data_IF_469933295137
#
_entry.id   IF_469933295137
#
_cell.length_a   1.000
_cell.length_b   1.000
_cell.length_c   1.000
_cell.angle_alpha   90.00
_cell.angle_beta   90.00
_cell.angle_gamma   90.00
#
_symmetry.space_group_name_H-M   'P 1'
#
loop_
_entity.id
_entity.type
_entity.pdbx_description
1 polymer ?
#
# COMPACT_ATOMS: atom_id res chain seq x y z
N UNK A 1 7.61 -28.26 5.86
CA UNK A 1 7.14 -27.46 4.43
C UNK A 1 8.01 -26.58 3.75
N UNK A 2 7.68 -26.42 2.79
CA UNK A 2 9.15 -25.20 1.24
C UNK A 2 7.87 -24.48 1.86
N UNK A 3 9.02 -23.78 2.65
CA UNK A 3 8.53 -21.70 2.71
C UNK A 3 8.10 -21.84 1.26
N UNK A 4 7.16 -20.68 1.67
CA UNK A 4 6.95 -19.98 0.33
C UNK A 4 7.82 -19.10 -0.22
N UNK A 5 7.83 -19.03 -1.90
CA UNK A 5 9.16 -18.02 -2.33
C UNK A 5 7.76 -16.92 -2.94
N UNK A 6 8.01 -16.00 -1.96
CA UNK A 6 7.76 -14.57 -2.18
C UNK A 6 7.26 -13.73 -3.64
N UNK A 7 8.76 -13.52 -4.30
CA UNK A 7 8.83 -13.33 -5.46
C UNK A 7 7.76 -13.85 -6.75
N UNK A 8 8.18 -15.47 -6.14
CA UNK A 8 7.40 -15.94 -7.23
C UNK A 8 5.29 -15.77 -6.97
N UNK A 9 5.51 -15.82 -5.57
CA UNK A 9 4.08 -15.66 -5.72
C UNK A 9 3.28 -13.94 -5.94
N UNK A 10 4.19 -12.97 -5.45
CA UNK A 10 3.83 -11.59 -6.20
C UNK A 10 4.03 -12.22 -7.67
N UNK A 11 4.55 -12.74 -8.30
CA UNK A 11 5.39 -12.37 -10.08
C UNK A 11 3.41 -13.04 -10.75
N UNK A 12 2.97 -14.16 -9.68
CA UNK A 12 2.20 -15.46 -10.66
C UNK A 12 0.50 -14.66 -9.91
N UNK A 13 0.82 -14.16 -9.16
CA UNK A 13 -0.65 -12.99 -8.49
C UNK A 13 -0.68 -11.81 -9.99
N UNK A 14 0.66 -11.21 -9.80
CA UNK A 14 0.46 -10.07 -10.61
C UNK A 14 0.61 -10.72 -12.41
N UNK A 15 0.38 -11.26 -12.89
CA UNK A 15 0.15 -12.20 -14.18
C UNK A 15 -0.95 -12.16 -14.28
N UNK A 16 -1.51 -13.14 -13.60
CA UNK A 16 -3.05 -13.85 -13.04
C UNK A 16 -3.79 -12.53 -13.48
N UNK A 17 -3.75 -11.78 -12.47
CA UNK A 17 -5.00 -10.53 -12.14
C UNK A 17 -4.85 -10.20 -12.67
N UNK A 18 -3.84 -9.44 -13.55
CA UNK A 18 -3.65 -8.31 -14.80
C UNK A 18 -4.04 -9.52 -15.94
N UNK A 19 -4.23 -9.62 -15.69
CA UNK A 19 -4.92 -10.81 -17.09
C UNK A 19 -6.25 -10.87 -16.95
N UNK A 20 -7.01 -11.57 -15.62
CA UNK A 20 -7.94 -11.45 -15.47
C UNK A 20 -8.79 -9.83 -15.89
N UNK A 21 -7.90 -8.78 -15.27
CA UNK A 21 -8.67 -6.91 -15.57
C UNK A 21 -8.52 -7.24 -16.84
N UNK A 22 -7.60 -7.56 -18.05
CA UNK A 22 -7.62 -6.93 -19.60
C UNK A 22 -8.53 -7.95 -19.91
N UNK A 23 -9.14 -9.33 -19.48
CA UNK A 23 -10.29 -9.55 -20.04
C UNK A 23 -11.50 -9.20 -19.59
N UNK A 24 -11.66 -8.66 -18.43
CA UNK A 24 -13.10 -7.92 -18.19
C UNK A 24 -12.66 -6.73 -19.13
N UNK A 25 -12.02 -6.18 -18.99
CA UNK A 25 -11.87 -4.74 -20.18
C UNK A 25 -12.30 -5.26 -21.44
N UNK A 26 -11.75 -6.25 -22.03
CA UNK A 26 -11.60 -6.52 -23.46
C UNK A 26 -13.30 -7.01 -23.62
N UNK A 27 -14.27 -7.35 -22.91
CA UNK A 27 -15.42 -7.59 -22.64
C UNK A 27 -16.41 -6.58 -22.86
N UNK A 28 -15.80 -4.95 -22.30
CA UNK A 28 -16.69 -4.21 -21.63
C UNK A 28 -17.23 -3.69 -22.99
N UNK A 29 -16.95 -3.53 -23.95
CA UNK A 29 -17.38 -2.86 -24.71
C UNK A 29 -17.21 -1.11 -25.37
N UNK A 30 -16.34 -1.17 -24.35
CA UNK A 30 -16.39 0.76 -24.07
C UNK A 30 -15.34 1.16 -25.36
N UNK A 31 -15.57 1.99 -26.16
CA UNK A 31 -14.80 2.40 -27.27
C UNK A 31 -13.49 2.87 -26.75
N UNK A 32 -12.94 3.17 -25.12
CA UNK A 32 -11.76 3.82 -25.11
C UNK A 32 -11.30 3.20 -24.25
N UNK A 33 -11.35 1.54 -24.41
CA UNK A 33 -10.66 -0.12 -23.88
C UNK A 33 -9.32 0.63 -23.49
N UNK A 34 -8.34 1.48 -24.58
CA UNK A 34 -7.17 1.30 -24.74
C UNK A 34 -6.90 2.26 -23.62
N UNK A 35 -7.53 3.15 -23.13
CA UNK A 35 -7.48 4.15 -22.08
C UNK A 35 -6.90 3.00 -20.26
N UNK A 36 -7.92 2.26 -20.37
CA UNK A 36 -8.57 1.52 -19.68
C UNK A 36 -7.35 0.39 -19.25
N UNK A 37 -6.72 -0.42 -20.41
CA UNK A 37 -5.35 -1.39 -20.18
C UNK A 37 -4.39 0.39 -19.89
N UNK A 38 -4.20 0.73 -20.69
CA UNK A 38 -2.99 1.65 -20.01
C UNK A 38 -2.84 1.72 -18.71
N UNK A 39 -3.86 1.96 -18.08
CA UNK A 39 -3.55 2.29 -16.65
C UNK A 39 -3.52 1.22 -15.66
N UNK A 40 -3.29 -0.20 -16.72
CA UNK A 40 -2.68 -1.34 -15.80
C UNK A 40 -1.32 -0.91 -15.59
N UNK A 41 -0.79 -0.64 -16.49
CA UNK A 41 0.89 -0.20 -16.75
C UNK A 41 1.55 0.29 -15.52
N UNK A 42 0.63 1.33 -14.40
CA UNK A 42 1.42 1.95 -13.99
C UNK A 42 1.68 0.78 -12.61
N UNK A 43 1.40 -0.09 -12.45
CA UNK A 43 1.91 -1.37 -11.61
C UNK A 43 2.85 -2.24 -12.27
N UNK A 44 4.31 -2.37 -11.62
CA UNK A 44 5.05 -3.29 -11.99
C UNK A 44 4.77 -4.86 -11.57
N UNK A 45 4.58 -4.56 -10.18
CA UNK A 45 3.91 -5.62 -8.92
C UNK A 45 2.29 -5.44 -8.30
N UNK A 46 1.47 -6.00 -8.41
CA UNK A 46 0.03 -6.21 -8.26
C UNK A 46 0.81 -6.58 -6.22
N UNK A 47 1.00 -5.71 -6.14
CA UNK A 47 1.35 -6.02 -4.41
C UNK A 47 -0.14 -6.11 -3.53
N UNK A 48 -1.06 -5.46 -3.86
CA UNK A 48 -2.52 -5.42 -3.87
C UNK A 48 -3.25 -6.97 -3.74
N UNK A 49 -3.19 -7.33 -4.56
CA UNK A 49 -3.42 -8.69 -5.22
C UNK A 49 -2.87 -9.81 -4.77
N UNK A 50 -1.51 -9.78 -4.16
CA UNK A 50 -1.14 -10.53 -3.60
C UNK A 50 -1.40 -11.05 -1.85
N UNK A 51 -1.75 -9.88 -1.33
CA UNK A 51 -2.16 -8.87 -0.29
C UNK A 51 -3.43 -9.98 0.08
N UNK A 52 -4.42 -9.95 -0.92
CA UNK A 52 -5.70 -10.14 -1.38
C UNK A 52 -5.61 -11.74 -1.03
N UNK A 53 -4.87 -11.89 -2.43
CA UNK A 53 -4.94 -13.76 -2.41
C UNK A 53 -4.42 -14.54 -1.42
N UNK A 54 -3.33 -13.90 -0.54
CA UNK A 54 -2.72 -14.37 0.71
C UNK A 54 -3.97 -14.33 1.15
N UNK A 55 -4.81 -13.64 1.67
CA UNK A 55 -5.48 -13.47 2.77
C UNK A 55 -6.82 -14.18 2.41
N UNK A 56 -7.20 -14.58 1.12
CA UNK A 56 -8.31 -15.49 1.29
C UNK A 56 -7.88 -16.90 1.18
N UNK A 57 -6.57 -16.68 0.61
CA UNK A 57 -6.21 -18.29 1.04
C UNK A 57 -5.95 -18.96 2.65
N UNK A 58 -5.53 -17.64 3.05
CA UNK A 58 -4.83 -18.26 4.88
C UNK A 58 -7.15 -18.21 5.15
N UNK A 59 -7.52 -17.92 4.85
CA UNK A 59 -9.18 -18.21 5.57
C UNK A 59 -9.79 -19.72 4.25
N UNK A 60 -8.74 -20.36 3.75
CA UNK A 60 -9.34 -22.05 3.31
C UNK A 60 -10.08 -21.31 1.84
N UNK A 61 -10.39 -19.80 1.22
CA UNK A 61 -10.36 -20.21 0.12
C UNK A 61 -9.73 -21.04 -0.97
N UNK A 62 -10.44 -21.06 -2.77
CA UNK A 62 -9.90 -21.76 -3.38
C UNK A 62 -8.92 -20.16 -4.16
N UNK A 63 -7.95 -20.86 -5.31
CA UNK A 63 -7.01 -19.83 -6.22
C UNK A 63 -7.88 -19.27 -6.84
N UNK A 64 -8.83 -19.69 -7.50
CA UNK A 64 -10.01 -19.06 -8.74
C UNK A 64 -10.73 -17.86 -8.00
N UNK A 65 -11.19 -18.27 -7.22
CA UNK A 65 -11.95 -17.25 -6.22
C UNK A 65 -11.25 -16.39 -5.41
N UNK A 66 -10.03 -16.51 -5.07
CA UNK A 66 -8.78 -14.90 -4.73
C UNK A 66 -8.70 -14.79 -6.03
N UNK A 67 -8.23 -15.14 -7.26
CA UNK A 67 -8.09 -14.23 -8.26
C UNK A 67 -9.17 -13.79 -9.22
N UNK A 68 -9.97 -13.66 -9.43
CA UNK A 68 -11.80 -13.10 -8.96
C UNK A 68 -11.99 -12.10 -8.57
N UNK A 69 -11.89 -12.52 -7.00
CA UNK A 69 -11.93 -10.90 -6.38
C UNK A 69 -10.91 -10.12 -6.41
N UNK A 70 -9.44 -10.27 -6.42
CA UNK A 70 -8.74 -9.73 -7.05
C UNK A 70 -8.54 -8.48 -8.09
N UNK A 71 -9.11 -9.27 -8.79
CA UNK A 71 -9.62 -8.54 -10.43
C UNK A 71 -10.44 -7.67 -9.89
N UNK A 72 -11.38 -7.59 -9.50
CA UNK A 72 -12.14 -6.99 -9.27
C UNK A 72 -12.36 -5.71 -8.42
N UNK A 73 -11.14 -6.18 -7.26
CA UNK A 73 -10.48 -4.88 -6.03
C UNK A 73 -9.98 -4.46 -6.92
N UNK A 74 -8.78 -4.68 -7.53
CA UNK A 74 -7.80 -4.61 -8.71
C UNK A 74 -8.37 -3.41 -9.37
N UNK A 75 -9.90 -3.67 -10.11
CA UNK A 75 -10.29 -3.05 -10.85
C UNK A 75 -10.64 -1.42 -10.11
N UNK A 76 -11.41 -1.63 -8.51
CA UNK A 76 -11.26 -0.04 -7.62
C UNK A 76 -9.55 0.86 -7.81
N UNK A 77 -8.72 -0.56 -6.91
CA UNK A 77 -7.51 0.39 -6.58
C UNK A 77 -6.49 1.18 -7.99
N UNK A 78 -7.30 0.68 -9.24
CA UNK A 78 -6.65 1.25 -10.13
C UNK A 78 -7.64 2.47 -10.36
N UNK A 79 -8.80 2.93 -10.15
CA UNK A 79 -9.24 3.75 -10.65
C UNK A 79 -9.09 4.64 -9.71
N UNK A 80 -8.82 4.77 -8.50
CA UNK A 80 -8.58 5.16 -7.20
C UNK A 80 -6.76 6.16 -7.41
N UNK A 81 -6.23 5.25 -7.71
CA UNK A 81 -4.42 5.75 -8.47
C UNK A 81 -4.74 6.73 -9.20
N UNK A 82 -5.71 6.27 -10.36
CA UNK A 82 -5.05 7.66 -11.73
C UNK A 82 -6.40 8.32 -10.77
N UNK A 83 -7.22 8.69 -9.62
CA UNK A 83 -7.32 9.89 -9.25
C UNK A 83 -6.81 10.27 -8.68
N UNK A 84 -6.06 9.89 -7.80
CA UNK A 84 -5.05 10.43 -7.13
C UNK A 84 -3.80 11.17 -8.11
N UNK A 85 -3.79 10.12 -8.78
CA UNK A 85 -2.70 11.16 -10.04
C UNK A 85 -3.37 13.00 -10.66
N UNK A 86 -4.34 12.81 -10.85
CA UNK A 86 -5.30 13.53 -11.38
C UNK A 86 -5.26 14.82 -10.76
N UNK A 87 -5.72 14.49 -9.18
CA UNK A 87 -5.71 15.27 -7.98
C UNK A 87 -4.41 16.10 -7.47
N UNK A 88 -3.41 15.31 -7.53
CA UNK A 88 -2.26 15.72 -7.01
C UNK A 88 -1.22 16.29 -8.28
N UNK A 89 -1.39 15.98 -9.69
CA UNK A 89 -1.21 16.46 -10.86
C UNK A 89 -0.01 15.66 -11.07
N UNK A 90 -0.19 14.52 -10.51
CA UNK A 90 1.27 13.74 -10.42
C UNK A 90 1.35 13.40 -11.64
N UNK A 91 2.82 13.78 -12.90
CA UNK A 91 2.47 13.20 -14.15
C UNK A 91 3.05 12.01 -14.49
N UNK A 92 4.00 11.32 -13.82
CA UNK A 92 4.63 10.03 -13.91
C UNK A 92 4.14 9.27 -12.36
N UNK A 93 4.03 7.68 -12.95
CA UNK A 93 4.08 6.90 -11.52
C UNK A 93 4.58 5.88 -11.60
N UNK A 94 5.34 5.50 -10.95
CA UNK A 94 6.53 4.63 -11.01
C UNK A 94 7.59 4.91 -12.33
N UNK A 95 7.77 5.64 -12.34
CA UNK A 95 8.62 6.38 -13.70
C UNK A 95 7.54 6.38 -15.38
N UNK A 96 6.52 6.05 -15.14
CA UNK A 96 5.61 5.60 -16.58
C UNK A 96 4.59 7.29 -16.51
N UNK A 97 3.95 7.29 -17.15
CA UNK A 97 3.23 8.77 -18.09
C UNK A 97 1.87 8.38 -17.45
N UNK A 98 1.37 9.18 -16.02
CA UNK A 98 0.02 8.84 -15.49
C UNK A 98 -1.07 9.16 -17.19
N UNK A 99 -1.92 8.39 -16.64
CA UNK A 99 -3.37 8.55 -17.55
C UNK A 99 -4.24 10.06 -18.12
N UNK A 100 -4.06 10.87 -17.21
CA UNK A 100 -4.36 12.38 -17.29
C UNK A 100 -3.19 12.88 -18.53
N UNK A 101 -2.67 12.64 -17.75
CA UNK A 101 -1.12 13.78 -18.78
C UNK A 101 -0.88 13.00 -20.30
N UNK A 102 -1.24 11.84 -20.45
CA UNK A 102 -1.00 11.20 -21.51
C UNK A 102 -2.94 11.12 -22.62
N UNK A 103 -4.27 11.10 -22.00
CA UNK A 103 -5.21 11.20 -22.61
C UNK A 103 -6.12 12.32 -22.08
N UNK A 104 -5.15 13.50 -20.87
CA UNK A 104 -6.13 14.82 -20.39
C UNK A 104 -7.14 14.00 -20.00
N UNK A 105 -7.32 14.91 -19.04
CA UNK A 105 -8.25 15.12 -17.66
C UNK A 105 -9.63 14.25 -18.11
N UNK A 106 -10.63 15.24 -19.33
CA UNK A 106 -11.46 14.43 -19.32
C UNK A 106 -12.13 13.17 -19.68
N UNK A 107 -10.69 12.64 -20.23
CA UNK A 107 -10.79 10.77 -20.50
C UNK A 107 -10.59 10.38 -19.36
N UNK A 108 -9.69 11.39 -18.90
CA UNK A 108 -9.39 9.98 -17.58
C UNK A 108 -10.21 9.96 -16.50
N UNK A 109 -11.42 11.12 -16.21
CA UNK A 109 -12.48 10.99 -15.76
C UNK A 109 -13.34 10.07 -16.11
N UNK A 110 -13.70 9.69 -17.17
CA UNK A 110 -14.67 8.74 -18.49
C UNK A 110 -14.11 7.43 -17.90
N UNK A 111 -12.63 7.12 -17.85
CA UNK A 111 -11.88 6.03 -17.50
C UNK A 111 -12.15 5.77 -16.25
N UNK A 112 -11.75 6.52 -15.11
CA UNK A 112 -12.10 6.78 -13.59
C UNK A 112 -13.89 5.88 -13.32
N UNK A 113 -14.69 6.52 -13.63
CA UNK A 113 -15.88 6.43 -13.48
C UNK A 113 -16.00 4.56 -14.15
N UNK A 114 -15.55 4.07 -15.32
CA UNK A 114 -15.53 3.18 -16.19
C UNK A 114 -15.01 1.82 -15.56
N UNK A 115 -13.79 1.87 -14.68
CA UNK A 115 -13.32 1.25 -14.04
C UNK A 115 -14.45 0.78 -13.06
N UNK A 116 -14.69 1.37 -11.97
CA UNK A 116 -15.48 1.34 -10.97
C UNK A 116 -16.51 0.64 -11.39
N UNK A 117 -17.40 0.85 -12.65
CA UNK A 117 -19.09 0.68 -13.09
C UNK A 117 -18.18 -0.80 -13.54
N UNK A 118 -17.08 -1.25 -14.13
CA UNK A 118 -16.62 -2.54 -14.22
C UNK A 118 -16.61 -3.44 -12.92
N UNK A 119 -16.05 -2.91 -11.86
CA UNK A 119 -15.74 -3.68 -11.10
C UNK A 119 -17.13 -3.74 -10.28
N UNK A 120 -17.94 -2.95 -10.24
CA UNK A 120 -19.50 -3.63 -9.68
C UNK A 120 -19.74 -4.33 -10.72
N UNK A 121 -20.15 -4.39 -11.77
CA UNK A 121 -20.61 -5.68 -12.86
C UNK A 121 -19.84 -6.97 -12.57
N UNK A 122 -18.40 -6.45 -11.96
CA UNK A 122 -17.56 -7.90 -12.35
C UNK A 122 -18.09 -8.49 -10.56
N UNK A 123 -18.19 -7.85 -9.58
CA UNK A 123 -19.22 -8.21 -8.56
C UNK A 123 -19.99 -8.74 -8.03
N UNK A 124 -20.66 -8.25 -9.01
CA UNK A 124 -22.14 -9.58 -9.16
C UNK A 124 -22.19 -10.65 -9.71
N UNK A 125 -21.21 -10.36 -10.91
CA UNK A 125 -20.83 -11.77 -11.81
C UNK A 125 -20.13 -13.05 -11.00
N UNK A 126 -18.99 -12.74 -10.14
CA UNK A 126 -18.51 -13.94 -9.27
C UNK A 126 -19.16 -13.76 -8.09
N UNK A 127 -20.96 -13.37 -8.26
CA UNK A 127 -21.71 -13.73 -7.22
C UNK A 127 -21.61 -12.82 -6.04
N UNK A 128 -21.19 -12.15 -5.46
CA UNK A 128 -21.66 -11.10 -4.70
C UNK A 128 -23.17 -10.94 -4.78
N UNK A 129 -23.53 -11.04 -3.39
CA UNK A 129 -24.92 -10.39 -3.11
C UNK A 129 -24.65 -8.76 -3.22
N UNK A 130 -26.09 -8.36 -2.68
CA UNK A 130 -26.60 -6.97 -2.27
C UNK A 130 -26.04 -6.64 -0.98
N UNK A 131 -25.27 -7.52 -0.02
CA UNK A 131 -25.09 -6.90 0.96
C UNK A 131 -23.47 -6.73 0.56
N UNK A 132 -22.24 -7.78 -0.26
CA UNK A 132 -21.04 -7.51 -0.71
C UNK A 132 -21.56 -6.61 -1.70
N UNK A 133 -21.93 -6.14 -2.22
CA UNK A 133 -22.19 -4.64 -2.92
C UNK A 133 -22.10 -3.31 -2.11
N UNK A 134 -23.00 -3.56 -1.63
CA UNK A 134 -23.10 -2.80 -0.51
C UNK A 134 -21.97 -2.36 0.49
N UNK A 135 -21.14 -3.29 0.89
CA UNK A 135 -19.91 -3.47 1.73
C UNK A 135 -18.68 -3.04 0.41
N UNK A 136 -18.66 -3.28 -0.55
CA UNK A 136 -17.57 -2.45 -1.33
C UNK A 136 -18.06 -1.05 -1.68
N UNK A 137 -19.80 -0.63 -1.87
CA UNK A 137 -19.93 1.10 -1.83
C UNK A 137 -19.53 1.64 -0.84
N UNK A 138 -19.39 1.17 0.43
CA UNK A 138 -19.01 1.70 1.36
C UNK A 138 -17.48 2.20 2.21
N UNK A 139 -16.85 1.18 1.31
CA UNK A 139 -15.49 1.19 1.17
C UNK A 139 -15.12 2.51 0.10
N UNK A 140 -15.42 2.31 -0.82
CA UNK A 140 -15.44 3.43 -2.06
C UNK A 140 -15.85 4.73 -1.41
N UNK A 141 -17.20 5.12 -0.58
CA UNK A 141 -17.31 5.82 0.24
C UNK A 141 -16.08 6.47 1.41
N UNK A 142 -16.01 5.41 2.00
CA UNK A 142 -14.76 5.80 2.71
C UNK A 142 -13.30 6.47 2.02
N UNK A 143 -13.26 5.37 1.29
CA UNK A 143 -12.07 6.07 0.24
C UNK A 143 -12.24 7.63 -0.19
N UNK A 144 -12.77 7.70 -1.02
CA UNK A 144 -13.07 9.06 -1.32
C UNK A 144 -13.33 10.37 -0.37
N UNK A 145 -13.79 9.97 1.10
CA UNK A 145 -13.88 10.59 1.88
C UNK A 145 -12.33 11.13 2.87
N UNK A 146 -11.36 9.75 2.78
CA UNK A 146 -10.43 10.01 3.04
C UNK A 146 -9.32 10.77 2.04
N UNK A 147 -9.46 10.61 0.92
CA UNK A 147 -9.06 11.64 -0.19
C UNK A 147 -9.31 12.75 -0.30
N UNK A 148 -10.29 13.18 0.09
CA UNK A 148 -11.03 14.37 0.44
C UNK A 148 -10.09 15.59 1.63
N UNK A 149 -9.97 14.73 2.32
CA UNK A 149 -9.38 14.82 3.69
C UNK A 149 -8.08 14.83 3.69
N UNK A 150 -7.38 14.55 2.58
CA UNK A 150 -6.00 14.44 2.54
C UNK A 150 -5.69 15.67 1.66
N UNK A 151 -6.34 16.02 0.34
CA UNK A 151 -6.74 17.23 -0.25
C UNK A 151 -6.81 18.38 0.63
N UNK A 152 -7.00 18.46 1.78
CA UNK A 152 -7.19 19.27 2.91
C UNK A 152 -6.30 19.83 3.83
N UNK A 153 -5.14 18.14 3.95
CA UNK A 153 -4.13 18.68 4.33
C UNK A 153 -3.20 19.65 3.86
N UNK A 154 -3.01 21.11 5.55
CA UNK A 154 -1.94 21.81 5.05
C UNK A 154 -1.59 22.04 6.34
N UNK A 155 -0.50 22.60 6.57
CA UNK A 155 0.26 23.59 7.58
C UNK A 155 -0.96 24.31 8.43
N UNK A 156 -1.73 25.01 8.10
CA UNK A 156 -2.47 25.67 8.59
C UNK A 156 -3.78 24.68 9.44
N UNK A 157 -3.78 23.56 9.15
CA UNK A 157 -4.43 22.52 9.40
C UNK A 157 -4.25 21.68 10.28
N UNK A 158 -3.45 21.34 11.09
CA UNK A 158 -2.23 20.88 11.88
C UNK A 158 -3.09 20.34 12.12
N UNK A 159 -2.83 18.70 11.90
CA UNK A 159 -3.64 17.47 12.41
C UNK A 159 -2.61 16.89 13.74
N UNK A 160 -3.71 16.91 14.74
CA UNK A 160 -3.45 16.21 16.11
C UNK A 160 -2.79 14.79 15.58
N UNK A 161 -1.82 13.98 16.33
CA UNK A 161 -1.49 12.40 15.93
C UNK A 161 -2.94 11.90 15.64
N UNK A 162 -4.10 11.92 16.74
CA UNK A 162 -5.04 11.16 16.35
C UNK A 162 -5.62 11.31 14.89
N UNK A 163 -5.78 12.42 14.91
CA UNK A 163 -6.22 12.80 13.45
C UNK A 163 -5.35 12.33 12.18
N UNK A 164 -4.09 12.32 12.30
CA UNK A 164 -3.28 11.45 11.62
C UNK A 164 -3.74 10.25 11.31
N UNK A 165 -3.72 9.27 12.46
CA UNK A 165 -3.87 8.03 12.15
C UNK A 165 -5.63 7.42 11.85
N UNK A 166 -6.09 7.97 11.98
CA UNK A 166 -7.53 8.49 11.11
C UNK A 166 -7.32 8.38 9.94
N UNK A 167 -6.45 9.29 9.49
CA UNK A 167 -6.37 9.58 8.19
C UNK A 167 -5.76 8.81 7.03
N UNK A 168 -4.25 7.95 7.87
CA UNK A 168 -4.14 6.78 7.32
C UNK A 168 -5.05 5.60 7.29
N UNK A 169 -5.72 5.57 8.24
CA UNK A 169 -6.84 4.65 8.54
C UNK A 169 -8.03 4.94 7.07
N UNK A 170 -8.58 5.89 7.12
CA UNK A 170 -9.60 5.87 6.01
C UNK A 170 -8.99 6.39 4.98
N UNK A 171 -7.27 6.17 4.30
CA UNK A 171 -7.07 6.59 3.09
C UNK A 171 -6.41 5.07 2.87
N UNK A 172 -5.04 5.06 3.34
CA UNK A 172 -4.18 3.71 2.47
C UNK A 172 -5.02 2.37 3.66
N UNK A 173 -5.04 2.67 4.55
CA UNK A 173 -6.00 1.50 6.06
C UNK A 173 -7.34 1.34 4.94
N UNK A 174 -7.82 1.82 4.34
CA UNK A 174 -9.30 1.55 3.85
C UNK A 174 -9.20 0.90 2.60
N UNK A 175 -8.20 1.38 1.62
CA UNK A 175 -7.68 0.73 0.33
C UNK A 175 -7.31 -1.00 0.93
N UNK A 176 -6.27 -1.20 1.55
CA UNK A 176 -5.82 -2.75 1.62
C UNK A 176 -7.20 -3.62 2.45
N UNK A 177 -7.99 -2.78 3.70
CA UNK A 177 -9.05 -3.23 4.09
C UNK A 177 -10.32 -3.82 3.08
N UNK A 178 -10.61 -3.24 2.14
CA UNK A 178 -11.70 -2.85 1.19
C UNK A 178 -11.32 -4.57 0.86
N UNK A 179 -10.27 -5.20 0.24
CA UNK A 179 -9.36 -6.29 -0.49
C UNK A 179 -10.04 -7.57 0.12
N UNK A 180 -9.88 -7.67 1.52
CA UNK A 180 -10.69 -8.78 2.06
C UNK A 180 -11.86 -8.71 2.92
N UNK A 181 -12.11 -7.54 3.06
CA UNK A 181 -13.80 -6.89 3.32
C UNK A 181 -14.62 -7.71 2.12
N UNK A 182 -14.26 -7.28 0.91
CA UNK A 182 -14.79 -7.98 -0.46
C UNK A 182 -14.70 -9.53 -0.43
N UNK A 183 -13.21 -9.90 -0.78
CA UNK A 183 -13.13 -11.26 -0.93
C UNK A 183 -13.27 -12.67 0.35
N UNK A 184 -13.36 -11.87 1.45
CA UNK A 184 -13.66 -13.12 2.40
C UNK A 184 -14.77 -13.51 2.92
N UNK A 185 -15.84 -12.71 1.84
CA UNK A 185 -17.25 -13.23 1.88
C UNK A 185 -17.66 -14.32 0.86
N UNK A 186 -16.57 -15.06 0.06
CA UNK A 186 -16.48 -15.61 -0.73
C UNK A 186 -16.16 -17.11 -0.59
N UNK A 187 -15.55 -17.01 0.90
CA UNK A 187 -15.02 -18.19 1.79
C UNK A 187 -16.50 -18.32 2.48
N UNK A 188 -15.86 -20.08 3.44
CA UNK A 188 -16.68 -20.06 4.47
C UNK A 188 -15.65 -19.88 6.07
N UNK A 189 -15.56 -18.91 6.02
CA UNK A 189 -14.79 -18.32 7.18
C UNK A 189 -15.78 -17.53 7.91
N UNK A 190 -15.42 -18.10 9.51
CA UNK A 190 -16.37 -17.16 10.75
C UNK A 190 -16.44 -15.59 10.75
N UNK A 191 -17.22 -14.97 11.09
CA UNK A 191 -16.89 -13.71 11.28
C UNK A 191 -15.91 -13.40 11.59
N UNK A 192 -15.19 -13.93 13.01
CA UNK A 192 -13.99 -13.58 13.90
C UNK A 192 -12.86 -13.61 12.64
N UNK A 193 -13.07 -14.85 11.87
CA UNK A 193 -11.43 -14.89 11.06
C UNK A 193 -11.57 -13.36 9.89
N UNK A 194 -12.66 -13.65 9.09
CA UNK A 194 -13.03 -12.68 8.28
C UNK A 194 -12.44 -11.05 8.81
N UNK A 195 -13.06 -10.56 10.39
CA UNK A 195 -12.55 -9.69 10.85
C UNK A 195 -11.13 -9.08 11.25
N UNK A 196 -10.42 -10.83 11.45
CA UNK A 196 -8.91 -10.46 11.86
C UNK A 196 -8.02 -10.70 10.68
N UNK A 197 -8.30 -10.73 9.03
CA UNK A 197 -7.79 -11.31 7.97
C UNK A 197 -7.75 -9.40 7.25
N UNK A 198 -9.32 -9.32 7.55
CA UNK A 198 -9.47 -7.69 7.24
C UNK A 198 -8.63 -6.72 7.97
N UNK A 199 -8.61 -6.61 9.49
CA UNK A 199 -8.32 -5.72 10.01
C UNK A 199 -6.37 -5.96 9.90
N UNK A 200 -5.81 -7.27 9.71
CA UNK A 200 -4.32 -7.43 8.83
C UNK A 200 -4.14 -6.65 8.06
N UNK A 201 -5.19 -6.53 6.95
CA UNK A 201 -4.63 -6.19 5.48
C UNK A 201 -4.81 -4.64 6.14
N UNK A 202 -5.77 -3.58 6.68
CA UNK A 202 -5.92 -2.23 7.16
C UNK A 202 -4.63 -2.00 7.84
N UNK A 203 -3.85 -2.67 8.76
CA UNK A 203 -3.06 -2.48 9.57
C UNK A 203 -1.65 -2.63 8.38
N UNK A 204 -1.58 -3.59 7.13
CA UNK A 204 -0.51 -3.27 5.98
C UNK A 204 -1.24 -1.68 5.46
N UNK A 205 -1.77 -1.37 5.13
CA UNK A 205 -1.96 -0.07 3.98
C UNK A 205 -1.79 0.80 5.32
N UNK A 206 -1.94 0.84 6.59
CA UNK A 206 -1.39 2.16 7.60
C UNK A 206 0.06 2.23 7.74
N UNK A 207 0.87 1.07 8.03
CA UNK A 207 1.93 0.61 7.94
C UNK A 207 2.84 1.24 6.36
N UNK A 208 2.03 0.94 4.90
CA UNK A 208 2.40 1.58 4.10
C UNK A 208 2.62 3.01 4.21
N UNK A 209 1.43 3.56 4.23
CA UNK A 209 1.43 5.12 4.54
C UNK A 209 2.25 5.66 5.51
N UNK A 210 2.52 5.54 6.61
CA UNK A 210 3.83 5.85 7.22
C UNK A 210 5.34 5.47 6.99
N UNK A 211 5.43 4.94 6.18
CA UNK A 211 6.60 4.25 5.04
C UNK A 211 6.82 5.53 3.84
N UNK A 212 5.72 5.73 3.35
CA UNK A 212 5.02 7.11 2.15
C UNK A 212 5.45 8.18 2.51
N UNK A 213 5.19 8.80 3.85
CA UNK A 213 5.57 9.65 4.48
C UNK A 213 6.93 10.01 5.06
N UNK A 214 7.52 8.91 4.81
CA UNK A 214 9.07 9.16 5.34
C UNK A 214 9.73 8.96 4.06
N UNK A 215 9.37 8.44 2.78
CA UNK A 215 10.05 8.97 1.31
C UNK A 215 9.67 9.97 0.65
N UNK A 216 8.73 10.63 1.32
CA UNK A 216 8.11 11.82 0.75
C UNK A 216 8.26 12.75 1.82
N UNK A 217 9.21 12.86 2.63
CA UNK A 217 9.56 13.40 4.25
C UNK A 217 9.93 15.29 3.38
N UNK A 218 10.73 14.78 2.58
CA UNK A 218 11.26 16.43 1.94
C UNK A 218 10.47 17.23 0.81
N UNK A 219 9.71 16.76 0.26
CA UNK A 219 8.15 17.18 -0.69
C UNK A 219 7.28 17.46 0.24
N UNK A 220 6.90 16.87 1.60
CA UNK A 220 5.94 17.15 1.87
C UNK A 220 6.14 18.30 2.83
N UNK A 221 7.41 18.62 3.26
CA UNK A 221 7.94 19.77 4.06
C UNK A 221 7.73 21.14 2.96
N UNK A 222 8.23 20.88 1.52
CA UNK A 222 7.85 21.85 0.02
C UNK A 222 6.38 22.55 0.07
N UNK A 223 6.15 21.30 0.12
CA UNK A 223 4.38 21.19 -0.02
C UNK A 223 3.53 22.14 0.99
N UNK A 224 4.39 21.79 1.99
CA UNK A 224 3.28 22.02 3.52
C UNK A 224 2.35 21.08 4.18
N UNK A 225 2.57 20.00 3.31
CA UNK A 225 1.62 19.34 3.86
C UNK A 225 2.08 19.13 5.54
N UNK A 226 1.03 17.89 5.82
CA UNK A 226 1.48 17.27 7.40
C UNK A 226 1.57 15.98 7.58
N UNK A 227 2.38 15.61 7.81
CA UNK A 227 2.71 13.77 7.85
C UNK A 227 3.24 13.19 9.52
N UNK A 228 3.77 12.12 9.46
CA UNK A 228 3.56 11.91 11.15
C UNK A 228 5.37 12.35 11.45
N UNK A 229 6.33 12.27 10.53
CA UNK A 229 7.50 12.55 11.11
C UNK A 229 7.59 14.45 11.70
N UNK A 230 6.08 15.32 10.63
CA UNK A 230 6.66 16.56 10.49
C UNK A 230 5.79 16.48 11.84
N UNK A 231 4.42 15.96 12.10
CA UNK A 231 3.74 16.26 13.89
C UNK A 231 4.86 15.93 14.90
N UNK A 232 5.65 14.90 14.88
CA UNK A 232 6.25 14.35 15.93
C UNK A 232 7.27 15.24 16.14
N UNK A 233 7.89 15.80 14.73
CA UNK A 233 9.04 17.17 14.86
C UNK A 233 8.55 18.23 15.91
N UNK A 234 7.33 18.64 15.08
CA UNK A 234 6.64 20.12 15.97
C UNK A 234 6.15 20.43 17.05
N UNK A 235 6.01 18.93 17.35
CA UNK A 235 5.68 18.85 19.15
C UNK A 235 7.12 19.63 19.63
N UNK A 236 8.09 19.38 19.01
CA UNK A 236 9.55 19.17 19.83
C UNK A 236 10.44 20.89 19.55
N UNK A 237 10.14 21.16 18.26
CA UNK A 237 11.22 22.08 17.56
C UNK A 237 9.50 23.33 16.83
N UNK A 238 9.87 24.09 17.57
CA UNK A 238 9.00 25.80 16.45
C UNK A 238 8.61 25.80 15.00
N UNK A 239 10.52 25.32 14.20
CA UNK A 239 10.41 25.88 13.48
C UNK A 239 11.35 24.88 12.95
N UNK A 240 10.54 23.89 11.15
CA UNK A 240 10.98 22.78 10.83
C UNK A 240 12.20 23.60 9.65
N UNK A 241 13.19 22.85 9.18
CA UNK A 241 14.48 22.99 8.26
C UNK A 241 14.52 22.26 7.60
N UNK A 242 14.12 21.94 6.17
CA UNK A 242 14.75 20.89 5.51
C UNK A 242 15.54 20.46 5.50
N UNK A 243 16.67 21.44 5.28
CA UNK A 243 18.31 21.15 4.93
C UNK A 243 18.93 20.39 6.53
N UNK A 244 18.26 20.50 7.97
CA UNK A 244 18.64 19.89 8.96
C UNK A 244 17.58 18.91 8.99
N UNK A 245 16.16 18.71 8.58
CA UNK A 245 14.96 17.57 9.11
C UNK A 245 15.57 16.19 9.37
N UNK A 246 16.42 15.48 9.07
CA UNK A 246 16.99 14.47 9.00
C UNK A 246 17.58 14.24 10.32
N UNK A 247 18.61 14.82 10.25
CA UNK A 247 19.37 15.49 11.41
C UNK A 247 18.49 15.53 13.29
N UNK A 248 16.97 17.03 13.09
CA UNK A 248 16.44 16.99 13.83
C UNK A 248 15.97 15.79 14.16
N UNK A 249 15.18 15.31 13.22
CA UNK A 249 14.62 13.59 13.48
C UNK A 249 15.46 12.71 14.28
N UNK A 250 16.75 12.48 13.96
CA UNK A 250 17.54 11.66 14.97
C UNK A 250 17.57 12.47 16.78
N UNK A 251 17.90 13.92 16.15
CA UNK A 251 18.72 14.64 17.42
C UNK A 251 17.21 14.38 18.39
N UNK A 252 15.98 14.73 18.27
CA UNK A 252 14.41 14.55 19.09
C UNK A 252 14.41 13.75 18.80
N UNK A 253 15.21 12.69 18.73
CA UNK A 253 14.46 11.06 19.14
C UNK A 253 12.71 11.27 17.94
N UNK A 254 12.49 11.96 16.91
CA UNK A 254 11.28 11.51 16.35
C UNK A 254 11.40 9.77 15.46
N UNK A 255 12.38 9.66 15.16
CA UNK A 255 12.74 8.19 14.62
C UNK A 255 12.47 6.82 15.32
N UNK A 256 12.74 6.88 16.76
CA UNK A 256 12.22 5.99 17.73
C UNK A 256 11.06 6.13 18.08
N UNK A 257 10.34 7.39 18.46
CA UNK A 257 8.74 8.00 18.38
C UNK A 257 7.97 6.98 17.15
N UNK A 258 8.39 7.19 15.78
CA UNK A 258 7.65 6.22 14.66
C UNK A 258 8.01 4.64 14.56
N UNK A 259 9.94 4.61 15.35
CA UNK A 259 9.98 2.98 14.72
C UNK A 259 8.72 2.46 16.11
N UNK A 260 8.46 3.12 17.44
CA UNK A 260 7.67 2.19 18.35
C UNK A 260 6.06 2.42 17.84
N UNK A 261 5.92 3.30 17.22
CA UNK A 261 4.69 3.33 16.59
C UNK A 261 4.31 2.11 15.71
N UNK A 262 5.45 1.99 14.84
CA UNK A 262 5.74 0.91 13.58
C UNK A 262 5.36 -0.60 14.04
N UNK A 263 6.21 -0.51 15.78
CA UNK A 263 6.52 -1.65 16.12
C UNK A 263 4.87 -2.37 16.81
N UNK A 264 4.50 -1.17 17.57
CA UNK A 264 2.98 -1.68 17.90
C UNK A 264 1.43 -2.04 16.55
N UNK A 265 1.84 -1.48 15.93
CA UNK A 265 1.07 -1.48 14.84
C UNK A 265 1.34 -3.02 14.02
N UNK A 266 2.81 -3.76 14.04
CA UNK A 266 3.16 -4.87 13.63
C UNK A 266 2.99 -6.29 14.56
N UNK A 267 2.97 -5.63 15.80
CA UNK A 267 2.50 -6.85 17.12
C UNK A 267 1.09 -7.36 17.15
N UNK A 268 0.35 -5.79 17.07
CA UNK A 268 -1.06 -5.95 16.65
C UNK A 268 -1.18 -6.78 15.44
N UNK A 269 -0.97 -6.45 13.87
CA UNK A 269 -1.14 -7.64 13.24
C UNK A 269 -0.56 -8.96 13.15
N UNK A 270 0.61 -8.98 13.93
CA UNK A 270 1.12 -10.38 14.36
C UNK A 270 0.04 -11.48 15.69
N UNK A 271 -0.60 -10.53 16.20
CA UNK A 271 -1.92 -11.54 17.11
C UNK A 271 -2.95 -11.18 16.62
N UNK A 272 -3.24 -10.52 15.39
CA UNK A 272 -4.51 -11.29 14.70
C UNK A 272 -4.00 -12.41 13.52
N UNK A 273 -3.02 -12.57 13.33
CA UNK A 273 -2.81 -13.70 12.50
C UNK A 273 -3.12 -14.71 12.93
N UNK A 274 -2.87 -14.95 14.45
CA UNK A 274 -2.51 -16.40 15.14
C UNK A 274 -4.40 -16.81 15.91
N UNK A 275 -5.77 -15.76 15.11
CA UNK A 275 -6.86 -15.56 15.25
C UNK A 275 -7.20 -16.59 14.00
N UNK A 276 -6.48 -16.96 12.76
CA UNK A 276 -6.53 -17.88 11.82
C UNK A 276 -5.85 -19.11 11.96
N UNK A 277 -6.68 -20.12 11.42
CA UNK A 277 -6.20 -21.33 11.30
C UNK A 277 -4.69 -21.07 10.54
N UNK A 278 -3.87 -22.32 11.41
CA UNK A 278 -2.46 -22.19 10.61
C UNK A 278 -2.25 -23.05 9.54
N UNK A 279 -1.90 -22.51 8.13
CA UNK A 279 -1.66 -22.18 6.95
C UNK A 279 -0.44 -21.75 6.60
N UNK A 280 -0.09 -22.52 4.91
CA UNK A 280 0.96 -21.74 4.14
C UNK A 280 0.60 -20.60 3.95
N UNK A 281 -0.20 -19.82 4.13
CA UNK A 281 -0.52 -18.29 3.64
C UNK A 281 -0.72 -17.83 5.17
N UNK A 282 -1.18 -18.48 6.11
CA UNK A 282 -1.07 -17.36 7.56
C UNK A 282 -0.22 -17.48 8.08
N UNK A 283 1.18 -18.05 7.05
CA UNK A 283 2.32 -18.41 8.02
C UNK A 283 3.04 -17.10 7.03
N UNK A 284 2.63 -16.93 5.65
CA UNK A 284 2.76 -15.95 4.58
C UNK A 284 2.91 -14.26 5.53
N UNK A 285 1.42 -14.16 5.61
CA UNK A 285 1.07 -13.02 6.17
C UNK A 285 1.88 -12.82 7.61
N UNK A 286 2.35 -13.52 8.72
CA UNK A 286 3.24 -13.27 9.85
C UNK A 286 4.58 -13.06 9.33
N UNK A 287 5.08 -13.76 8.08
CA UNK A 287 6.58 -13.15 7.59
C UNK A 287 6.10 -11.78 6.57
N UNK A 288 5.13 -11.34 6.24
CA UNK A 288 4.82 -9.71 5.99
C UNK A 288 4.77 -8.84 7.36
N UNK A 289 4.02 -9.23 8.09
CA UNK A 289 4.57 -8.72 9.28
C UNK A 289 5.96 -8.15 10.09
N UNK A 290 6.18 -9.70 9.93
CA UNK A 290 8.20 -10.06 10.30
C UNK A 290 9.16 -8.92 9.37
N UNK A 291 8.57 -9.21 8.06
CA UNK A 291 9.87 -8.12 7.07
C UNK A 291 9.29 -7.03 7.50
N UNK A 292 8.61 -6.44 7.47
CA UNK A 292 8.33 -4.97 8.19
C UNK A 292 9.11 -4.90 9.52
N UNK A 293 9.33 -5.19 10.48
CA UNK A 293 9.90 -5.60 11.59
C UNK A 293 11.25 -5.25 11.27
N UNK A 294 11.47 -5.86 10.56
CA UNK A 294 13.25 -5.98 10.26
C UNK A 294 13.32 -5.03 9.46
N UNK A 295 13.01 -4.58 8.39
CA UNK A 295 13.46 -3.72 7.54
C UNK A 295 13.24 -2.43 8.03
N UNK A 296 12.28 -2.01 9.17
CA UNK A 296 12.16 -0.45 9.76
C UNK A 296 12.72 -0.59 11.27
N UNK A 297 13.09 -1.43 11.69
CA UNK A 297 13.64 -1.57 12.85
C UNK A 297 14.94 -1.33 12.56
N UNK A 298 15.82 -2.22 11.59
CA UNK A 298 16.76 -1.55 11.06
C UNK A 298 17.35 -0.33 10.09
N UNK A 299 16.63 -0.26 9.20
CA UNK A 299 16.47 1.22 8.55
C UNK A 299 16.42 2.45 9.15
N UNK A 300 15.61 2.22 10.30
CA UNK A 300 15.41 4.07 11.31
C UNK A 300 16.97 3.94 12.28
N UNK A 301 17.53 2.68 13.03
CA UNK A 301 18.23 3.03 13.50
C UNK A 301 20.42 3.34 13.05
N UNK A 302 19.82 3.04 11.42
CA UNK A 302 20.88 3.45 10.97
C UNK A 302 21.18 4.93 10.66
N UNK A 303 23.09 5.42 10.44
CA UNK A 303 23.26 6.61 10.49
C UNK A 303 23.17 7.33 9.05
N UNK A 304 23.01 6.84 8.09
CA UNK A 304 22.83 6.38 6.73
C UNK A 304 21.40 6.93 6.19
N UNK A 305 20.43 6.74 7.46
CA UNK A 305 18.95 6.36 7.01
C UNK A 305 18.31 7.54 6.46
N UNK A 306 18.86 8.88 6.26
CA UNK A 306 18.43 9.86 4.86
C UNK A 306 19.05 9.45 3.76
N UNK A 307 20.06 9.05 3.36
CA UNK A 307 20.59 8.66 1.88
C UNK A 307 19.81 7.38 1.69
N UNK A 308 19.39 6.56 2.85
CA UNK A 308 18.64 5.47 2.47
C UNK A 308 17.31 5.54 1.76
N UNK A 309 16.49 6.95 2.05
CA UNK A 309 15.19 6.90 1.97
C UNK A 309 15.27 7.79 1.12
N UNK A 310 15.91 8.64 0.49
CA UNK A 310 16.24 8.99 -1.30
C UNK A 310 16.63 8.29 -1.98
N UNK A 311 17.48 7.13 -1.21
CA UNK A 311 17.79 5.82 -2.26
C UNK A 311 16.06 5.29 -2.90
N UNK A 312 15.74 4.83 -1.91
CA UNK A 312 14.64 4.16 -1.64
C UNK A 312 13.13 4.91 -2.19
N UNK A 313 13.11 6.20 -1.81
CA UNK A 313 12.18 7.27 -2.42
C UNK A 313 12.21 7.47 -4.42
N UNK A 314 13.79 7.32 -4.76
CA UNK A 314 13.84 7.63 -6.71
C UNK A 314 13.00 6.55 -7.31
N UNK A 315 12.45 5.59 -6.92
CA UNK A 315 11.30 4.71 -7.95
C UNK A 315 10.05 4.35 -6.40
N UNK A 316 10.21 5.04 -5.61
CA UNK A 316 9.08 5.46 -4.76
C UNK A 316 8.67 3.78 -4.15
N UNK A 317 7.53 3.86 -3.60
CA UNK A 317 7.10 2.37 -2.41
C UNK A 317 7.06 1.45 -2.73
N UNK A 318 7.49 1.26 -4.04
CA UNK A 318 7.32 -0.10 -4.58
C UNK A 318 9.09 -0.50 -4.97
N UNK A 319 9.65 0.36 -5.12
CA UNK A 319 11.38 -0.15 -4.30
C UNK A 319 11.36 -0.64 -3.09
N UNK A 320 11.13 0.01 -1.94
CA UNK A 320 10.73 -0.48 -0.35
C UNK A 320 10.00 -2.04 -0.63
N UNK A 321 9.10 -1.69 -1.05
CA UNK A 321 8.63 -3.27 -1.06
C UNK A 321 9.51 -4.80 -1.58
N UNK A 322 10.32 -4.27 -2.53
CA UNK A 322 11.11 -4.71 -3.47
C UNK A 322 12.14 -5.50 -2.36
N UNK A 323 12.81 -4.89 -1.84
CA UNK A 323 14.05 -4.97 -0.90
C UNK A 323 13.54 -5.74 0.53
N UNK A 324 12.26 -4.70 1.07
CA UNK A 324 11.36 -5.62 2.30
C UNK A 324 11.27 -7.31 1.71
N UNK A 325 10.19 -7.47 0.94
CA UNK A 325 9.96 -8.96 0.42
C UNK A 325 10.32 -9.55 -0.51
N UNK A 326 11.42 -9.16 -1.40
CA UNK A 326 12.28 -9.82 -2.18
C UNK A 326 13.60 -10.17 -1.19
N UNK A 327 14.23 -9.01 -1.20
CA UNK A 327 15.86 -8.92 -1.07
C UNK A 327 15.50 -9.60 0.34
N UNK A 328 14.87 -9.28 1.60
CA UNK A 328 15.08 -9.78 2.81
C UNK A 328 14.25 -11.11 2.85
N UNK A 329 14.57 -11.62 3.62
CA UNK A 329 14.33 -12.73 4.35
C UNK A 329 13.82 -12.83 5.76
N UNK A 330 12.35 -13.25 6.17
CA UNK A 330 12.55 -13.89 7.76
C UNK A 330 13.00 -14.26 8.60
N UNK A 331 14.40 -15.25 7.84
CA UNK A 331 15.68 -15.75 8.88
C UNK A 331 16.36 -14.91 8.69
N UNK A 332 17.13 -14.05 8.34
CA UNK A 332 18.03 -12.95 8.26
C UNK A 332 18.33 -12.26 9.55
N UNK A 333 19.61 -11.99 9.90
CA UNK A 333 19.87 -11.20 11.42
C UNK A 333 20.05 -10.30 10.94
N UNK A 334 20.27 -8.90 11.92
CA UNK A 334 20.84 -7.60 11.67
C UNK A 334 21.71 -7.10 10.78
N UNK A 335 23.04 -7.79 10.70
CA UNK A 335 23.87 -8.02 10.02
C UNK A 335 23.67 -8.58 9.08
N UNK A 336 22.75 -9.56 7.95
CA UNK A 336 22.57 -9.52 7.34
C UNK A 336 22.02 -8.87 6.24
N UNK A 337 20.62 -8.13 7.01
CA UNK A 337 20.32 -6.97 6.96
C UNK A 337 20.81 -6.40 6.53
N UNK A 338 21.45 -5.43 7.56
CA UNK A 338 22.49 -4.24 7.22
C UNK A 338 23.32 -4.35 5.65
N UNK A 339 23.99 -6.00 5.54
CA UNK A 339 24.58 -5.84 4.06
C UNK A 339 23.91 -5.89 3.04
N UNK A 340 22.47 -6.23 3.10
CA UNK A 340 21.42 -5.68 1.50
C UNK A 340 21.38 -4.00 1.82
N UNK A 341 21.44 -3.21 2.93
CA UNK A 341 21.86 -1.48 2.91
C UNK A 341 22.71 -1.33 2.23
N UNK A 342 23.58 -1.26 3.03
CA UNK A 342 25.27 -1.19 2.81
C UNK A 342 25.18 -1.51 0.82
N UNK A 343 25.23 -2.94 0.63
CA UNK A 343 25.19 -2.84 -1.00
C UNK A 343 24.10 -2.00 -1.57
N UNK A 344 22.65 -1.41 -1.14
CA UNK A 344 21.86 -0.64 -1.90
C UNK A 344 22.53 0.93 -1.89
N UNK A 345 23.15 1.13 -1.34
CA UNK A 345 23.64 2.45 -0.88
C UNK A 345 25.09 2.16 -1.97
N UNK A 346 26.30 1.27 -1.95
CA UNK A 346 27.12 1.45 -2.77
C UNK A 346 26.98 1.07 -3.94
N UNK A 347 25.68 0.36 -4.52
CA UNK A 347 25.52 0.42 -5.76
C UNK A 347 25.10 2.03 -6.67
N UNK A 348 24.75 2.78 -5.68
CA UNK A 348 24.17 3.86 -6.03
C UNK A 348 24.74 5.21 -5.55
N UNK A 349 25.91 4.81 -4.87
CA UNK A 349 27.06 5.83 -4.32
C UNK A 349 27.53 6.98 -4.92
N UNK A 350 27.10 6.88 -6.72
CA UNK A 350 27.12 7.96 -7.71
C UNK A 350 25.91 9.00 -7.73
N UNK A 351 24.90 8.22 -7.25
CA UNK A 351 23.33 9.30 -7.16
C UNK A 351 23.25 10.27 -6.19
N UNK A 352 24.09 9.59 -5.02
CA UNK A 352 23.98 10.33 -3.40
C UNK A 352 24.73 11.58 -3.45
N UNK A 353 25.94 11.75 -4.31
CA UNK A 353 26.66 13.01 -4.37
C UNK A 353 26.33 13.75 -5.70
#
# INVERSE_FOLDING_TARGET
MNKMDIERFVNEATDNVNSNIKEIISKSGYPYREILTDTLKIFDKRWDAALEICGVRALGGDKDTAENAAAVTGLITQAIFVLDDVIDKTDKREGKTAAWAKYGINSTLIAIHSLLNLSLEELIHIGGDKDVVYSALKSLDALLIGEYRDVKRNRRNVLTKDEYWRLCSEKAGEITKMFLSIASNFTNATEDERYAVTACSELVGVLSQVLDDLLDLEDDIMEGKTSLPIILLEEKKEKLDRDTMWNDLKEFGVLADIKDSIKFLIDKGISLTYQLDDNDYTGLLRDVFTLWDKFCSILLDRDDVDDLFKLLGEEGIERSFKVMFIDLKPEMNDDEINMVFDSLVEKNFNKLR
#
